data_IF_749509799608
#
_entry.id   IF_749509799608
#
_cell.length_a   1.000
_cell.length_b   1.000
_cell.length_c   1.000
_cell.angle_alpha   90.00
_cell.angle_beta   90.00
_cell.angle_gamma   90.00
#
_symmetry.space_group_name_H-M   'P 1'
#
loop_
_entity.id
_entity.type
_entity.pdbx_description
1 polymer ?
#
# COMPACT_ATOMS: atom_id res chain seq x y z
N UNK A 1 45.81 -57.03 31.30
CA UNK A 1 44.60 -57.13 31.22
C UNK A 1 43.22 -55.46 31.63
N UNK A 2 42.82 -55.38 29.78
CA UNK A 2 42.54 -53.60 30.46
C UNK A 2 40.73 -53.66 30.46
N UNK A 3 40.66 -52.52 31.59
CA UNK A 3 39.44 -52.83 31.64
C UNK A 3 39.38 -51.31 30.91
N UNK A 4 38.51 -51.23 30.08
CA UNK A 4 37.55 -50.16 29.11
C UNK A 4 36.73 -49.77 29.94
N UNK A 5 36.76 -48.47 30.26
CA UNK A 5 35.81 -47.65 30.91
C UNK A 5 34.68 -47.06 30.11
N UNK A 6 33.62 -47.70 29.80
CA UNK A 6 32.59 -47.20 28.92
C UNK A 6 32.17 -45.90 29.96
N UNK A 7 32.58 -44.37 29.04
CA UNK A 7 32.07 -42.65 29.40
C UNK A 7 31.35 -42.82 28.22
N UNK A 8 29.83 -43.32 28.98
CA UNK A 8 28.10 -43.11 28.03
C UNK A 8 28.17 -41.93 28.24
N UNK A 9 28.64 -41.17 27.14
CA UNK A 9 28.51 -39.47 26.72
C UNK A 9 27.04 -39.19 26.32
N UNK A 10 26.66 -38.82 27.68
CA UNK A 10 24.79 -38.25 27.90
C UNK A 10 24.88 -36.80 26.89
N UNK A 11 24.46 -37.26 26.02
CA UNK A 11 24.32 -35.69 24.91
C UNK A 11 22.86 -34.92 25.52
N UNK A 12 22.80 -33.79 25.90
CA UNK A 12 21.26 -33.51 26.07
C UNK A 12 21.12 -33.29 24.98
N UNK A 13 20.06 -33.70 24.18
CA UNK A 13 19.12 -32.94 23.02
C UNK A 13 18.62 -31.90 23.64
N UNK A 14 18.99 -31.08 23.28
CA UNK A 14 18.46 -29.62 23.09
C UNK A 14 17.26 -29.63 22.06
N UNK A 15 16.10 -29.80 22.31
CA UNK A 15 14.92 -29.73 21.91
C UNK A 15 14.96 -28.22 22.09
N UNK A 16 15.41 -27.37 20.93
CA UNK A 16 15.03 -26.21 20.73
C UNK A 16 13.36 -26.35 20.37
N UNK A 17 12.77 -25.83 20.93
CA UNK A 17 11.28 -25.66 21.15
C UNK A 17 11.65 -24.14 20.03
N UNK A 18 11.87 -24.37 18.68
CA UNK A 18 11.33 -23.11 17.65
C UNK A 18 10.04 -22.67 17.94
N UNK A 19 9.76 -21.77 19.17
CA UNK A 19 8.21 -21.05 19.13
C UNK A 19 8.52 -20.08 17.47
N UNK A 20 7.61 -21.20 15.91
CA UNK A 20 6.69 -20.47 15.45
C UNK A 20 6.19 -19.65 15.78
N UNK A 21 5.86 -18.58 16.46
CA UNK A 21 4.82 -17.49 16.64
C UNK A 21 4.95 -17.23 14.90
N UNK A 22 4.34 -17.80 14.20
CA UNK A 22 3.57 -16.65 13.06
C UNK A 22 2.90 -15.69 13.51
N UNK A 23 3.11 -14.81 14.00
CA UNK A 23 3.03 -13.61 14.14
C UNK A 23 2.06 -13.24 12.72
N UNK A 24 0.69 -13.46 12.65
CA UNK A 24 -0.23 -13.53 11.93
C UNK A 24 -0.46 -11.96 12.07
N UNK A 25 0.13 -11.35 10.83
CA UNK A 25 0.39 -10.35 10.69
C UNK A 25 -1.30 -9.64 10.41
N UNK A 26 -1.53 -8.70 10.92
CA UNK A 26 -2.84 -7.83 11.17
C UNK A 26 -3.11 -7.28 9.71
N UNK A 27 -4.13 -7.43 9.05
CA UNK A 27 -4.50 -6.89 7.84
C UNK A 27 -5.58 -5.40 7.98
N UNK A 28 -5.26 -4.50 7.78
CA UNK A 28 -6.48 -3.77 7.56
C UNK A 28 -6.72 -3.51 6.19
N UNK A 29 -8.07 -3.67 5.89
CA UNK A 29 -8.54 -2.99 4.82
C UNK A 29 -9.61 -1.84 4.51
N UNK A 30 -9.13 -1.27 3.93
CA UNK A 30 -10.06 0.14 3.61
C UNK A 30 -10.69 0.17 2.34
N UNK A 31 -11.99 0.28 2.33
CA UNK A 31 -12.63 -0.05 1.31
C UNK A 31 -13.00 1.78 0.92
N UNK A 32 -12.26 2.61 0.30
CA UNK A 32 -12.95 4.13 0.00
C UNK A 32 -12.81 4.49 -1.91
N UNK A 33 -13.40 5.57 -1.48
CA UNK A 33 -13.25 6.12 -3.15
C UNK A 33 -12.29 7.97 -2.82
N UNK A 34 -11.29 7.89 -3.74
CA UNK A 34 -10.74 9.15 -3.41
C UNK A 34 -11.77 10.78 -3.88
N UNK A 35 -12.97 10.49 -3.63
CA UNK A 35 -13.63 11.65 -3.77
C UNK A 35 -14.45 11.78 -2.00
N UNK A 36 -14.49 11.07 -1.60
CA UNK A 36 -15.19 10.20 -0.66
C UNK A 36 -14.52 11.09 0.84
N UNK A 37 -15.22 12.83 1.16
CA UNK A 37 -15.30 13.32 2.26
C UNK A 37 -14.22 12.60 3.61
N UNK A 38 -14.94 11.34 4.13
CA UNK A 38 -14.51 10.32 5.33
C UNK A 38 -13.26 9.84 5.33
N UNK A 39 -12.97 9.56 3.69
CA UNK A 39 -12.18 8.71 3.59
C UNK A 39 -10.66 9.42 3.92
N UNK A 40 -11.23 10.95 3.11
CA UNK A 40 -9.82 12.19 3.32
C UNK A 40 -9.87 12.36 4.90
N UNK A 41 -10.65 12.08 5.70
CA UNK A 41 -11.18 12.25 7.16
C UNK A 41 -10.03 11.46 7.50
N UNK A 42 -9.97 10.00 6.87
CA UNK A 42 -9.27 8.85 7.49
C UNK A 42 -7.97 9.27 7.85
N UNK A 43 -7.57 9.30 6.35
CA UNK A 43 -6.03 9.32 5.32
C UNK A 43 -5.54 10.48 6.44
N UNK A 44 -6.38 11.87 6.57
CA UNK A 44 -5.06 12.88 7.33
C UNK A 44 -5.55 13.11 8.75
N UNK A 45 -6.08 11.98 9.57
CA UNK A 45 -6.43 12.38 11.24
C UNK A 45 -6.01 11.34 11.74
N UNK A 46 -6.27 9.68 10.79
CA UNK A 46 -6.01 8.57 11.74
C UNK A 46 -4.97 7.65 11.17
N UNK A 47 -4.43 7.99 9.78
CA UNK A 47 -3.83 6.96 9.02
C UNK A 47 -1.97 7.32 9.07
N UNK A 48 -1.62 8.77 9.73
CA UNK A 48 -0.49 9.01 10.09
C UNK A 48 0.23 8.14 11.73
N UNK A 49 -0.78 7.85 12.32
CA UNK A 49 -0.67 7.05 13.49
C UNK A 49 -0.83 5.83 13.30
N UNK A 50 -1.99 5.21 12.38
CA UNK A 50 -1.55 4.01 12.20
C UNK A 50 -0.50 3.29 11.34
N UNK A 51 0.39 4.78 10.47
CA UNK A 51 1.76 4.33 9.72
C UNK A 51 2.43 3.94 10.88
N UNK A 52 2.96 5.41 11.41
CA UNK A 52 4.12 5.37 12.40
C UNK A 52 3.72 4.06 13.72
N UNK A 53 2.85 3.71 14.30
CA UNK A 53 2.89 3.06 15.41
C UNK A 53 2.57 1.05 14.83
N UNK A 54 2.19 0.92 13.79
CA UNK A 54 1.82 -0.20 13.39
C UNK A 54 2.36 -0.44 11.99
N UNK A 55 2.50 0.55 10.78
CA UNK A 55 2.76 -0.30 9.57
C UNK A 55 4.27 -0.18 9.54
N UNK A 56 4.56 1.08 9.83
CA UNK A 56 6.29 1.04 9.51
C UNK A 56 7.16 0.16 10.57
N UNK A 57 6.30 -0.04 11.49
CA UNK A 57 6.89 -1.52 12.60
C UNK A 57 6.40 -2.67 11.94
N UNK A 58 6.13 -2.87 10.95
CA UNK A 58 5.78 -4.04 10.80
C UNK A 58 4.76 -5.21 11.09
N UNK A 59 3.82 -4.54 11.94
CA UNK A 59 2.63 -5.00 13.19
C UNK A 59 1.26 -5.58 12.22
N UNK A 60 1.08 -4.66 10.95
CA UNK A 60 -0.13 -4.17 10.10
C UNK A 60 0.17 -4.85 8.64
N UNK A 61 -0.44 -4.86 8.38
CA UNK A 61 -0.63 -4.50 6.68
C UNK A 61 -1.50 -3.72 6.32
N UNK A 62 -1.21 -2.60 5.65
CA UNK A 62 -2.34 -2.26 4.98
C UNK A 62 -3.08 -1.89 3.58
N UNK A 63 -4.24 -2.17 3.15
CA UNK A 63 -4.21 -2.33 1.71
C UNK A 63 -5.52 -1.38 1.68
N UNK A 64 -5.62 -0.67 0.74
CA UNK A 64 -7.14 -0.36 -0.17
C UNK A 64 -7.60 -0.34 -1.38
N UNK A 65 -8.52 -0.86 -1.18
CA UNK A 65 -9.16 -1.53 -2.32
C UNK A 65 -10.62 0.46 -2.76
N UNK A 66 -10.43 0.61 -3.74
CA UNK A 66 -10.73 1.71 -4.55
C UNK A 66 -12.13 1.57 -4.97
N UNK A 67 -13.25 1.68 -4.64
CA UNK A 67 -14.56 1.52 -5.03
C UNK A 67 -15.00 2.27 -6.24
N UNK A 68 -14.49 3.65 -6.59
CA UNK A 68 -14.71 4.48 -7.81
C UNK A 68 -16.20 4.49 -7.39
N UNK A 69 -17.02 5.28 -6.99
CA UNK A 69 -18.36 4.82 -7.16
C UNK A 69 -18.72 6.56 -7.31
N UNK A 70 -18.14 7.45 -6.73
CA UNK A 70 -18.78 8.83 -6.24
C UNK A 70 -18.44 9.43 -7.71
N UNK A 71 -17.93 9.20 -8.71
CA UNK A 71 -18.42 9.79 -10.18
C UNK A 71 -16.96 9.21 -10.98
N UNK A 72 -17.40 9.63 -12.63
CA UNK A 72 -16.34 9.29 -13.70
C UNK A 72 -14.90 9.57 -13.11
N UNK A 73 -14.75 10.69 -12.38
CA UNK A 73 -13.49 11.04 -12.22
C UNK A 73 -12.74 10.55 -11.15
N UNK A 74 -13.76 9.97 -10.04
CA UNK A 74 -12.95 8.53 -9.07
C UNK A 74 -12.31 7.60 -9.79
N UNK A 75 -12.63 7.12 -11.26
CA UNK A 75 -11.46 5.83 -12.12
C UNK A 75 -10.38 6.55 -12.18
N UNK A 76 -10.05 7.70 -12.87
CA UNK A 76 -8.65 8.50 -12.96
C UNK A 76 -8.46 8.20 -11.85
N UNK A 77 -8.76 8.67 -10.62
CA UNK A 77 -7.98 8.10 -9.47
C UNK A 77 -7.33 7.09 -8.93
N UNK A 78 -8.52 6.43 -9.40
CA UNK A 78 -8.33 4.43 -9.22
C UNK A 78 -6.96 4.26 -10.39
N UNK A 79 -7.17 4.34 -11.56
CA UNK A 79 -6.19 4.08 -12.10
C UNK A 79 -5.11 4.04 -12.01
N UNK A 80 -5.02 5.63 -11.30
CA UNK A 80 -3.35 6.25 -10.93
C UNK A 80 -2.75 5.52 -9.92
N UNK A 81 -3.97 5.21 -8.96
CA UNK A 81 -3.61 4.58 -8.16
C UNK A 81 -2.64 3.11 -8.29
N UNK A 82 -3.29 1.94 -9.19
CA UNK A 82 -3.07 1.34 -9.60
C UNK A 82 -2.04 1.05 -9.96
N UNK A 83 -1.33 2.30 -11.04
CA UNK A 83 -0.32 2.35 -11.80
C UNK A 83 0.76 2.93 -10.71
N UNK A 84 0.83 3.64 -10.02
CA UNK A 84 1.31 3.59 -8.62
C UNK A 84 1.80 2.19 -8.27
N UNK A 85 0.95 1.86 -7.62
CA UNK A 85 0.81 0.67 -6.56
C UNK A 85 2.02 -0.72 -7.52
N UNK A 86 1.08 -0.62 -9.32
CA UNK A 86 2.41 -1.95 -9.63
C UNK A 86 4.18 -1.19 -10.36
N UNK A 87 4.10 -0.09 -10.30
CA UNK A 87 5.05 0.55 -10.73
C UNK A 87 6.36 0.62 -9.68
N UNK A 88 5.71 1.87 -8.74
CA UNK A 88 6.52 1.98 -7.63
C UNK A 88 5.80 1.67 -6.08
N UNK A 89 6.00 0.36 -5.91
CA UNK A 89 4.52 0.45 -4.85
C UNK A 89 5.31 1.13 -3.36
N UNK A 90 6.41 1.36 -2.92
CA UNK A 90 7.02 2.07 -2.08
C UNK A 90 6.29 3.73 -1.79
N UNK A 91 6.06 3.76 -2.99
CA UNK A 91 5.58 5.21 -3.15
C UNK A 91 4.03 5.34 -3.30
N UNK A 92 3.20 4.31 -3.08
CA UNK A 92 1.85 3.96 -2.94
C UNK A 92 1.07 5.05 -2.04
N UNK A 93 1.85 5.28 -0.74
CA UNK A 93 0.98 5.86 0.46
C UNK A 93 1.34 6.97 0.55
N UNK A 94 2.58 7.81 -0.29
CA UNK A 94 2.86 8.88 -0.63
C UNK A 94 1.88 9.56 -1.84
N UNK A 95 1.56 8.92 -2.60
CA UNK A 95 0.54 8.71 -3.74
C UNK A 95 -0.93 9.28 -3.02
N UNK A 96 -1.50 8.14 -2.47
CA UNK A 96 -2.54 7.91 -1.79
C UNK A 96 -2.83 9.00 -0.67
N UNK A 97 -1.86 9.62 -0.33
CA UNK A 97 -1.92 11.18 0.99
C UNK A 97 -1.91 12.29 0.21
N UNK A 98 -1.12 12.20 -1.07
CA UNK A 98 -1.09 13.66 -1.77
C UNK A 98 -2.51 13.39 -2.52
N UNK A 99 -3.19 12.63 -2.76
CA UNK A 99 -4.15 12.85 -3.48
C UNK A 99 -5.61 13.58 -2.71
N UNK A 100 -5.36 12.55 -1.34
CA UNK A 100 -6.47 12.64 -0.29
C UNK A 100 -6.17 14.95 -0.36
N UNK A 101 -5.24 15.05 0.17
CA UNK A 101 -4.81 16.08 0.57
C UNK A 101 -5.17 17.51 -1.09
N UNK A 102 -5.17 16.96 -2.04
CA UNK A 102 -6.11 17.83 -3.17
C UNK A 102 -6.98 17.39 -3.39
N UNK A 103 -8.05 16.38 -2.33
CA UNK A 103 -9.63 16.88 -2.52
C UNK A 103 -10.35 17.99 -1.67
N UNK A 104 -10.87 18.20 -2.66
CA UNK A 104 -11.84 20.02 -2.67
C UNK A 104 -12.95 19.50 -1.22
N UNK A 105 -13.65 20.85 -0.56
CA UNK A 105 -14.55 20.58 0.55
C UNK A 105 -15.54 20.68 -0.45
N UNK A 106 -15.69 20.03 -1.57
CA UNK A 106 -17.09 19.84 -2.30
C UNK A 106 -17.12 18.36 -3.45
N UNK A 107 -18.03 18.01 -3.10
CA UNK A 107 -18.01 16.32 -4.01
C UNK A 107 -18.32 16.48 -5.54
N UNK A 108 -18.23 18.02 -5.99
CA UNK A 108 -17.69 18.16 -7.91
C UNK A 108 -16.68 17.51 -8.62
N UNK A 109 -16.66 17.33 -9.49
CA UNK A 109 -15.67 16.78 -10.60
C UNK A 109 -14.29 17.80 -10.25
N UNK A 110 -13.44 16.61 -9.35
CA UNK A 110 -12.04 17.41 -9.46
C UNK A 110 -10.60 16.70 -9.31
N UNK A 111 -11.10 15.19 -9.85
CA UNK A 111 -10.12 14.19 -10.30
C UNK A 111 -9.64 14.95 -12.11
N UNK A 112 -8.86 15.29 -12.42
CA UNK A 112 -8.48 15.29 -13.53
C UNK A 112 -7.26 15.17 -13.72
N UNK A 113 -6.88 14.18 -15.20
CA UNK A 113 -5.44 14.08 -15.79
C UNK A 113 -4.27 14.93 -15.49
N UNK A 114 -5.01 15.98 -15.68
CA UNK A 114 -3.74 17.13 -15.35
C UNK A 114 -3.42 17.12 -13.96
N UNK A 115 -4.41 17.07 -12.63
CA UNK A 115 -3.98 17.35 -11.56
C UNK A 115 -3.64 15.92 -11.26
N UNK A 116 -3.66 14.91 -11.90
CA UNK A 116 -3.13 13.66 -11.16
C UNK A 116 -1.79 13.40 -11.79
N UNK A 117 -1.17 14.33 -12.60
CA UNK A 117 -0.17 13.97 -13.42
C UNK A 117 0.93 15.08 -12.62
N UNK A 118 0.09 16.22 -11.99
CA UNK A 118 1.03 16.99 -10.66
C UNK A 118 1.30 16.22 -9.56
N UNK A 119 0.22 15.45 -9.17
CA UNK A 119 0.65 14.75 -8.37
C UNK A 119 1.38 13.44 -8.27
N UNK A 120 1.75 13.25 -9.27
CA UNK A 120 2.68 11.98 -9.96
C UNK A 120 4.13 12.84 -9.64
N UNK A 121 4.26 14.18 -10.60
CA UNK A 121 4.94 14.99 -10.55
C UNK A 121 5.45 15.13 -9.24
N UNK A 122 4.87 15.11 -7.83
CA UNK A 122 5.57 15.57 -6.85
C UNK A 122 6.13 13.90 -6.20
N UNK A 123 5.95 12.78 -6.36
CA UNK A 123 6.15 11.50 -5.96
C UNK A 123 7.70 11.50 -5.65
N UNK A 124 8.31 11.27 -4.92
CA UNK A 124 9.92 10.63 -4.34
C UNK A 124 10.43 10.12 -5.65
N UNK A 125 10.04 9.80 -6.93
CA UNK A 125 10.54 8.77 -7.64
C UNK A 125 11.01 9.19 -8.81
N UNK A 126 12.01 8.27 -9.49
CA UNK A 126 12.75 8.77 -10.67
C UNK A 126 12.07 9.14 -11.70
N UNK A 127 12.06 10.40 -12.38
CA UNK A 127 11.72 11.38 -13.56
C UNK A 127 10.92 9.47 -14.64
N UNK A 128 11.59 8.61 -14.67
CA UNK A 128 11.58 7.98 -16.07
C UNK A 128 10.25 7.10 -15.34
N UNK A 129 9.72 6.98 -14.02
CA UNK A 129 8.90 6.12 -13.06
C UNK A 129 7.64 6.77 -13.45
N UNK A 130 7.87 8.48 -12.76
CA UNK A 130 6.62 9.37 -13.12
C UNK A 130 6.35 9.16 -14.40
N UNK A 131 6.87 9.12 -15.39
CA UNK A 131 6.33 8.93 -16.90
C UNK A 131 5.50 8.00 -17.25
N UNK A 132 6.52 6.97 -16.89
CA UNK A 132 5.74 5.40 -17.05
C UNK A 132 4.27 5.02 -16.55
N UNK A 133 4.42 5.77 -15.33
CA UNK A 133 2.95 5.92 -13.94
C UNK A 133 2.51 6.57 -14.87
N UNK A 134 2.03 7.93 -15.82
CA UNK A 134 1.62 8.70 -16.13
C UNK A 134 1.25 8.10 -17.52
N UNK A 135 1.49 7.55 -18.18
CA UNK A 135 1.11 6.71 -19.51
C UNK A 135 0.33 5.89 -19.07
N UNK A 136 0.81 4.67 -18.36
CA UNK A 136 0.72 3.68 -17.68
C UNK A 136 -1.26 3.44 -17.53
N UNK A 137 -1.69 4.91 -16.62
CA UNK A 137 -3.07 4.74 -15.87
C UNK A 137 -3.96 5.56 -17.12
N UNK A 138 -3.46 6.22 -18.09
CA UNK A 138 -3.95 6.07 -19.23
C UNK A 138 -4.40 5.52 -20.36
N UNK A 139 -3.73 4.55 -20.05
CA UNK A 139 -3.85 3.44 -21.23
C UNK A 139 -5.11 2.68 -21.08
N UNK A 140 -6.09 2.62 -22.11
CA UNK A 140 -7.28 1.33 -21.87
C UNK A 140 -6.76 0.16 -21.56
N UNK A 141 -5.44 -0.25 -22.58
CA UNK A 141 -5.52 -1.77 -22.17
C UNK A 141 -4.73 -1.98 -21.36
N UNK A 142 -3.89 -1.35 -20.43
CA UNK A 142 -2.95 -1.12 -19.14
C UNK A 142 -3.31 -2.14 -17.94
N UNK A 143 -3.09 -2.54 -17.09
CA UNK A 143 -3.04 -3.60 -16.01
C UNK A 143 -3.86 -2.47 -15.22
N UNK A 144 -3.18 -0.90 -14.84
CA UNK A 144 -4.03 -0.65 -14.01
C UNK A 144 -5.25 0.38 -14.53
N UNK A 145 -5.31 0.00 -15.53
CA UNK A 145 -6.79 0.38 -15.95
C UNK A 145 -7.97 -1.00 -15.78
N UNK A 146 -7.54 -2.07 -16.42
CA UNK A 146 -8.14 -3.43 -16.07
C UNK A 146 -8.63 -3.34 -14.48
N UNK A 147 -7.54 -3.34 -13.36
CA UNK A 147 -7.58 -2.97 -12.35
C UNK A 147 -8.77 -2.73 -11.81
N UNK A 148 -8.77 -1.24 -12.30
CA UNK A 148 -9.41 -0.03 -11.63
C UNK A 148 -11.09 -0.34 -12.20
N UNK A 149 -11.53 -1.14 -12.87
CA UNK A 149 -13.11 -1.11 -13.15
C UNK A 149 -13.55 -2.69 -13.02
N UNK A 150 -12.40 -3.11 -12.47
CA UNK A 150 -13.02 -4.45 -11.64
C UNK A 150 -13.82 -4.34 -10.22
#
# INVERSE_FOLDING_TARGET
MKKYLLIILLLPLLISCSNNHHNKKVTVVEYGDYKCPYCKDFDTKLMPKLEKEYIDKGKVSYSFVNLSFLGKDSIIGSRASHAVKNIAPKHYLEFHHKIYKEQPNNERKWITYKKVDNIIDQLSIKKKEKEKIKENYKQKNSKAYKDAIK
#
